data_IF_493956886824
#
_entry.id   IF_493956886824
#
_cell.length_a   1.000
_cell.length_b   1.000
_cell.length_c   1.000
_cell.angle_alpha   90.00
_cell.angle_beta   90.00
_cell.angle_gamma   90.00
#
_symmetry.space_group_name_H-M   'P 1'
#
loop_
_entity.id
_entity.type
_entity.pdbx_description
1 polymer ?
#
# COMPACT_ATOMS: atom_id res chain seq x y z
N UNK A 1 2.09 37.02 -14.56
CA UNK A 1 1.62 36.64 -12.95
C UNK A 1 0.86 35.20 -13.31
N UNK A 2 1.64 34.14 -12.64
CA UNK A 2 0.68 32.82 -12.96
C UNK A 2 -0.37 33.18 -11.43
N UNK A 3 -1.36 32.38 -12.21
CA UNK A 3 -2.13 32.72 -11.15
C UNK A 3 -2.49 31.49 -9.79
N UNK A 4 -2.45 32.28 -8.78
CA UNK A 4 -1.86 31.53 -7.40
C UNK A 4 -3.29 30.51 -7.35
N UNK A 5 -3.63 29.48 -8.22
CA UNK A 5 -4.62 28.85 -8.43
C UNK A 5 -5.14 28.15 -7.52
N UNK A 6 -5.78 28.78 -6.35
CA UNK A 6 -6.73 28.41 -4.60
C UNK A 6 -6.62 26.80 -5.16
N UNK A 7 -5.65 26.15 -4.75
CA UNK A 7 -5.88 24.44 -4.63
C UNK A 7 -6.51 23.84 -3.40
N UNK A 8 -6.86 24.26 -2.76
CA UNK A 8 -8.22 23.84 -1.56
C UNK A 8 -9.64 23.46 -1.81
N UNK A 9 -10.02 24.17 -2.91
CA UNK A 9 -11.42 23.32 -3.16
C UNK A 9 -11.30 22.44 -4.30
N UNK A 10 -9.88 21.93 -4.93
CA UNK A 10 -9.76 21.17 -5.79
C UNK A 10 -9.25 20.07 -4.84
N UNK A 11 -8.12 20.36 -3.67
CA UNK A 11 -7.88 19.33 -3.00
C UNK A 11 -9.24 18.43 -1.91
N UNK A 12 -10.20 19.72 -1.75
CA UNK A 12 -11.10 19.41 -0.60
C UNK A 12 -12.22 18.48 -2.14
N UNK A 13 -12.40 18.73 -3.17
CA UNK A 13 -13.15 18.26 -4.13
C UNK A 13 -12.34 16.51 -4.47
N UNK A 14 -11.18 16.51 -4.09
CA UNK A 14 -10.75 15.16 -4.20
C UNK A 14 -10.94 14.53 -3.33
N UNK A 15 -10.60 14.77 -1.97
CA UNK A 15 -11.05 13.91 -0.99
C UNK A 15 -12.48 13.89 -0.87
N UNK A 16 -13.40 14.88 -0.80
CA UNK A 16 -14.95 14.42 -0.66
C UNK A 16 -15.30 13.48 -2.31
N UNK A 17 -14.80 13.66 -2.96
CA UNK A 17 -15.11 12.75 -4.54
C UNK A 17 -14.62 11.50 -3.96
N UNK A 18 -13.68 11.25 -3.73
CA UNK A 18 -13.50 9.75 -3.47
C UNK A 18 -14.60 8.92 -2.16
N UNK A 19 -14.38 10.00 -0.89
CA UNK A 19 -15.57 9.02 0.24
C UNK A 19 -16.95 8.95 -0.40
N UNK A 20 -17.20 9.98 -1.53
CA UNK A 20 -18.75 10.03 -1.80
C UNK A 20 -18.94 8.96 -2.82
N UNK A 21 -17.83 8.91 -3.81
CA UNK A 21 -17.69 7.89 -5.11
C UNK A 21 -17.84 6.20 -4.20
N UNK A 22 -17.23 6.52 -2.95
CA UNK A 22 -16.94 5.11 -2.35
C UNK A 22 -18.37 4.77 -1.62
N UNK A 23 -18.94 5.84 -1.20
CA UNK A 23 -20.27 5.49 -0.63
C UNK A 23 -20.95 5.26 -1.55
N UNK A 24 -21.19 5.73 -2.41
CA UNK A 24 -22.53 5.71 -3.45
C UNK A 24 -22.46 4.31 -4.24
N UNK A 25 -20.85 3.74 -4.11
CA UNK A 25 -20.75 2.52 -5.39
C UNK A 25 -21.08 1.38 -4.15
N UNK A 26 -20.90 1.58 -2.92
CA UNK A 26 -21.32 0.80 -1.31
C UNK A 26 -22.28 -0.40 -1.52
N UNK A 27 -23.90 -0.08 -1.89
CA UNK A 27 -24.72 -0.82 -1.45
C UNK A 27 -24.39 -1.59 -3.14
N UNK A 28 -23.65 -1.03 -4.49
CA UNK A 28 -23.89 -2.65 -5.64
C UNK A 28 -23.41 -3.72 -5.69
N UNK A 29 -24.19 -4.45 -6.31
CA UNK A 29 -23.61 -5.57 -6.45
C UNK A 29 -22.68 -5.89 -7.89
N UNK A 30 -21.71 -6.80 -7.17
CA UNK A 30 -20.83 -7.13 -8.60
C UNK A 30 -21.56 -7.12 -9.74
N UNK A 31 -22.71 -8.00 -10.24
CA UNK A 31 -23.45 -7.66 -11.47
C UNK A 31 -24.37 -6.74 -11.44
N UNK A 32 -24.15 -5.44 -12.57
CA UNK A 32 -25.11 -4.68 -12.79
C UNK A 32 -26.56 -5.56 -12.53
N UNK A 33 -27.69 -6.27 -13.19
CA UNK A 33 -28.27 -6.74 -13.27
C UNK A 33 -28.53 -6.85 -12.04
N UNK A 34 -28.20 -7.50 -10.87
CA UNK A 34 -28.30 -8.40 -9.73
C UNK A 34 -28.44 -6.70 -8.71
N UNK A 35 -27.81 -5.56 -8.96
CA UNK A 35 -27.97 -4.33 -8.37
C UNK A 35 -29.58 -3.62 -8.79
N UNK A 36 -29.35 -3.54 -10.57
CA UNK A 36 -30.93 -3.48 -11.21
C UNK A 36 -32.05 -3.92 -10.14
N UNK A 37 -32.07 -5.58 -10.30
CA UNK A 37 -32.86 -6.27 -9.75
C UNK A 37 -33.59 -5.72 -8.63
N UNK A 38 -32.63 -5.64 -7.15
CA UNK A 38 -32.58 -5.25 -6.14
C UNK A 38 -33.23 -3.70 -5.73
N UNK A 39 -33.02 -3.08 -6.18
CA UNK A 39 -32.97 -1.35 -6.44
C UNK A 39 -33.78 -0.72 -7.23
N UNK A 40 -34.52 -1.65 -8.26
CA UNK A 40 -35.50 -0.95 -9.16
C UNK A 40 -34.87 -0.19 -10.09
N UNK A 41 -33.65 -0.32 -10.69
CA UNK A 41 -32.52 -0.01 -11.39
C UNK A 41 -31.78 0.96 -11.10
N UNK A 42 -31.48 2.20 -11.84
CA UNK A 42 -29.85 2.75 -11.49
C UNK A 42 -29.47 3.46 -9.82
N UNK A 43 -28.94 2.98 -9.27
CA UNK A 43 -28.15 3.95 -7.94
C UNK A 43 -28.24 5.68 -8.01
N UNK A 44 -29.75 5.98 -7.47
CA UNK A 44 -29.99 7.38 -7.71
C UNK A 44 -29.36 8.33 -6.44
N UNK A 45 -29.02 8.02 -5.36
CA UNK A 45 -29.26 8.25 -4.14
C UNK A 45 -28.47 7.65 -3.62
N UNK A 46 -27.68 7.39 -2.35
CA UNK A 46 -27.04 7.09 -1.23
C UNK A 46 -28.41 6.23 -0.85
N UNK A 47 -27.75 4.31 -0.76
CA UNK A 47 -28.72 3.51 -0.75
C UNK A 47 -27.73 2.66 0.92
N UNK A 48 -28.66 1.86 1.54
CA UNK A 48 -28.17 0.50 2.16
C UNK A 48 -27.77 0.06 1.54
N UNK A 49 -26.69 -1.11 2.13
CA UNK A 49 -26.41 -2.54 1.68
C UNK A 49 -27.62 -2.88 1.30
N UNK A 50 -28.03 -4.11 0.66
CA UNK A 50 -28.97 -5.11 0.75
C UNK A 50 -28.31 -5.87 2.07
N UNK A 51 -29.74 -6.72 2.16
CA UNK A 51 -29.11 -7.44 3.75
C UNK A 51 -28.15 -8.96 3.32
N UNK A 52 -28.89 -9.46 1.86
CA UNK A 52 -27.71 -10.45 1.42
C UNK A 52 -26.63 -9.76 0.63
N UNK A 53 -26.05 -8.63 0.77
CA UNK A 53 -24.77 -8.37 0.09
C UNK A 53 -23.86 -9.05 0.60
N UNK A 54 -22.67 -9.54 0.17
CA UNK A 54 -21.48 -10.83 0.41
C UNK A 54 -20.51 -9.92 0.68
N UNK A 55 -20.11 -8.74 0.73
CA UNK A 55 -19.04 -8.02 1.68
C UNK A 55 -19.87 -6.80 2.30
N UNK A 56 -21.10 -6.16 2.30
CA UNK A 56 -21.55 -4.97 2.88
C UNK A 56 -22.68 -5.48 3.32
N UNK A 57 -23.41 -6.22 3.99
CA UNK A 57 -24.28 -6.07 4.57
C UNK A 57 -24.59 -5.45 5.65
N UNK A 58 -25.52 -4.90 6.34
CA UNK A 58 -25.64 -4.34 7.30
C UNK A 58 -25.22 -2.66 7.36
N UNK A 59 -24.41 -2.79 6.02
CA UNK A 59 -24.08 -1.25 5.87
C UNK A 59 -25.05 -0.15 5.81
N UNK A 60 -24.62 1.27 6.07
CA UNK A 60 -26.10 2.13 6.06
C UNK A 60 -25.59 3.13 4.86
N UNK A 61 -26.94 3.45 4.44
CA UNK A 61 -26.39 4.65 3.42
C UNK A 61 -25.85 5.26 3.31
N UNK A 62 -24.58 5.67 2.45
CA UNK A 62 -23.49 6.94 2.78
C UNK A 62 -22.58 6.48 3.80
N UNK A 63 -22.72 5.02 4.31
CA UNK A 63 -21.34 5.01 4.79
C UNK A 63 -20.28 4.24 3.55
N UNK A 64 -19.10 4.95 4.15
CA UNK A 64 -17.57 4.88 3.60
C UNK A 64 -16.96 3.53 3.65
N UNK A 65 -16.74 2.34 2.97
CA UNK A 65 -15.78 1.30 3.16
C UNK A 65 -14.16 1.17 3.24
N UNK A 66 -13.41 0.66 3.03
CA UNK A 66 -12.30 0.44 3.42
C UNK A 66 -11.15 1.36 2.04
N UNK A 67 -11.98 1.44 1.18
CA UNK A 67 -11.22 2.26 0.12
C UNK A 67 -11.12 3.50 0.65
N UNK A 68 -12.20 4.73 1.21
CA UNK A 68 -12.06 5.80 2.04
C UNK A 68 -10.90 6.11 3.18
N UNK A 69 -11.47 4.75 3.93
CA UNK A 69 -10.61 4.64 5.26
C UNK A 69 -9.05 4.44 4.71
N UNK A 70 -8.99 3.56 4.12
CA UNK A 70 -7.36 3.43 4.15
C UNK A 70 -6.63 5.02 3.33
N UNK A 71 -7.55 5.54 2.43
CA UNK A 71 -6.81 6.58 1.82
C UNK A 71 -6.66 7.35 2.79
N UNK A 72 -7.78 7.88 4.11
CA UNK A 72 -7.24 9.10 5.28
C UNK A 72 -6.43 8.51 6.20
N UNK A 73 -5.96 7.07 6.67
CA UNK A 73 -4.89 6.31 6.72
C UNK A 73 -3.46 6.69 6.47
N UNK A 74 -3.68 6.95 4.61
CA UNK A 74 -2.69 7.48 4.16
C UNK A 74 -2.60 8.84 4.21
N UNK A 75 -3.32 9.65 3.98
CA UNK A 75 -3.22 11.26 4.25
C UNK A 75 -2.92 11.60 5.47
N UNK A 76 -3.57 10.67 6.72
CA UNK A 76 -2.64 11.08 8.07
C UNK A 76 -1.23 10.85 8.44
N UNK A 77 -0.70 9.37 7.21
CA UNK A 77 0.64 9.14 7.33
C UNK A 77 1.58 10.45 7.08
N UNK A 78 0.72 10.96 5.73
CA UNK A 78 1.45 11.93 4.73
C UNK A 78 1.84 12.74 6.00
N UNK A 79 0.60 13.35 6.36
CA UNK A 79 0.47 14.42 7.48
C UNK A 79 1.61 14.49 8.31
N UNK A 80 1.94 13.18 8.98
CA UNK A 80 2.53 13.33 10.40
C UNK A 80 3.87 13.36 9.91
N UNK A 81 4.50 12.93 8.56
CA UNK A 81 6.01 13.09 8.48
C UNK A 81 6.15 13.94 6.95
N UNK A 82 7.51 14.76 7.26
CA UNK A 82 7.85 15.64 5.60
C UNK A 82 7.97 14.79 4.84
N UNK A 83 8.21 13.60 4.74
CA UNK A 83 8.42 12.64 3.27
C UNK A 83 7.75 11.29 3.96
N UNK A 84 7.23 10.63 3.14
CA UNK A 84 6.13 9.45 3.11
C UNK A 84 7.53 8.16 3.10
N UNK A 85 7.15 7.39 3.92
CA UNK A 85 8.33 6.12 3.45
C UNK A 85 7.06 4.59 3.58
N UNK A 86 7.74 3.26 2.89
CA UNK A 86 7.25 2.27 2.72
C UNK A 86 6.88 2.00 4.46
N UNK A 87 7.90 2.30 5.31
CA UNK A 87 7.11 2.05 6.81
C UNK A 87 6.34 2.60 7.46
N UNK A 88 6.49 3.88 7.56
CA UNK A 88 5.61 4.83 7.47
C UNK A 88 3.89 4.34 7.24
N UNK A 89 3.63 3.97 5.54
CA UNK A 89 2.98 3.51 4.95
C UNK A 89 2.02 2.25 5.69
N UNK A 90 3.21 1.38 5.59
CA UNK A 90 2.95 0.10 6.44
C UNK A 90 2.23 -0.11 7.96
N UNK A 91 3.18 1.09 8.95
CA UNK A 91 2.51 1.45 10.40
C UNK A 91 1.28 1.90 10.43
N UNK A 92 0.46 2.80 9.44
CA UNK A 92 -0.95 3.55 9.13
C UNK A 92 -1.44 2.48 8.86
N UNK A 93 -0.86 1.49 7.61
CA UNK A 93 -1.97 0.63 7.23
C UNK A 93 -2.46 -0.60 8.30
N UNK A 94 -1.46 -1.31 9.14
CA UNK A 94 -1.51 -2.03 10.40
C UNK A 94 -2.32 -1.07 11.53
N UNK A 95 -2.21 0.32 11.84
CA UNK A 95 -2.64 0.71 12.85
C UNK A 95 -4.37 1.31 12.15
N UNK A 96 -4.79 1.60 11.11
CA UNK A 96 -5.97 1.45 10.43
C UNK A 96 -6.84 0.05 10.67
N UNK A 97 -6.45 -0.94 10.31
CA UNK A 97 -6.43 -2.14 10.29
C UNK A 97 -6.51 -2.95 12.06
N UNK A 98 -6.12 -2.31 12.73
CA UNK A 98 -6.17 -2.95 14.31
C UNK A 98 -7.55 -2.09 14.90
N UNK A 99 -7.05 -0.56 14.34
CA UNK A 99 -8.60 -0.04 15.34
C UNK A 99 -9.85 0.01 14.92
N UNK A 100 -9.90 -0.58 13.36
CA UNK A 100 -11.17 -0.74 13.07
C UNK A 100 -11.94 -1.93 12.72
N UNK A 101 -12.81 -2.25 11.88
CA UNK A 101 -13.55 -3.64 11.70
C UNK A 101 -12.79 -5.02 11.23
N UNK A 102 -11.42 -4.42 10.86
CA UNK A 102 -10.30 -4.88 9.98
C UNK A 102 -9.65 -6.42 10.02
N UNK A 103 -9.70 -6.95 11.17
CA UNK A 103 -9.76 -8.47 11.52
C UNK A 103 -10.93 -8.87 11.10
N UNK A 104 -12.26 -8.56 10.90
CA UNK A 104 -12.84 -9.47 11.00
C UNK A 104 -13.73 -8.84 9.94
N UNK A 105 -13.64 -8.08 9.31
CA UNK A 105 -14.62 -7.70 8.04
C UNK A 105 -14.27 -8.35 6.85
N UNK A 106 -15.41 -8.47 6.55
CA UNK A 106 -15.45 -9.39 5.03
C UNK A 106 -15.05 -8.65 3.89
N UNK A 107 -15.76 -7.29 3.84
CA UNK A 107 -15.01 -6.33 3.13
C UNK A 107 -14.34 -6.13 2.34
N UNK A 108 -12.56 -6.34 3.48
CA UNK A 108 -12.23 -6.52 3.56
C UNK A 108 -11.51 -7.63 2.68
N UNK A 109 -9.92 -7.48 1.24
CA UNK A 109 -9.61 -8.45 0.52
C UNK A 109 -8.89 -9.26 1.11
N UNK A 110 -8.48 -10.54 1.05
CA UNK A 110 -8.12 -11.54 1.26
C UNK A 110 -6.74 -11.25 1.53
N UNK A 111 -6.06 -10.59 0.53
CA UNK A 111 -4.93 -9.77 -0.45
C UNK A 111 -4.00 -8.70 1.31
N UNK A 112 -5.42 -7.96 1.55
CA UNK A 112 -5.14 -6.73 2.60
C UNK A 112 -4.94 -7.84 3.96
N UNK A 113 -5.48 -8.26 4.19
CA UNK A 113 -5.21 -9.54 5.30
C UNK A 113 -3.94 -10.10 5.52
N UNK A 114 -3.66 -10.80 4.23
CA UNK A 114 -2.34 -11.95 3.97
C UNK A 114 -1.02 -10.41 4.31
N UNK A 115 -1.35 -9.27 3.87
CA UNK A 115 -0.20 -8.27 3.96
C UNK A 115 -0.61 -7.87 5.37
N UNK A 116 -1.51 -7.58 5.95
CA UNK A 116 -1.69 -7.38 7.76
C UNK A 116 -1.08 -8.55 8.38
N UNK A 117 -1.01 -9.40 8.00
CA UNK A 117 -0.81 -10.62 8.98
C UNK A 117 0.59 -10.59 8.83
N UNK A 118 1.16 -10.63 7.73
CA UNK A 118 2.58 -10.58 7.31
C UNK A 118 3.57 -9.38 8.23
N UNK A 119 2.98 -8.00 7.88
CA UNK A 119 3.64 -7.14 8.73
C UNK A 119 3.69 -6.91 10.21
N UNK A 120 2.20 -7.36 10.55
CA UNK A 120 2.28 -7.70 12.06
C UNK A 120 3.16 -8.93 12.69
N UNK A 121 3.50 -9.94 11.87
CA UNK A 121 4.58 -10.79 12.02
C UNK A 121 5.90 -10.13 12.11
N UNK A 122 6.17 -8.90 12.13
CA UNK A 122 7.48 -8.28 11.70
C UNK A 122 7.99 -8.80 9.94
N UNK A 123 7.47 -9.08 8.96
CA UNK A 123 8.35 -9.52 7.57
C UNK A 123 8.30 -7.93 7.18
N UNK A 124 9.57 -8.21 6.32
CA UNK A 124 10.04 -6.62 5.10
C UNK A 124 8.61 -5.89 4.69
N UNK A 125 8.33 -4.72 4.98
CA UNK A 125 7.07 -4.49 4.58
C UNK A 125 7.41 -3.72 2.93
N UNK A 126 8.65 -4.01 2.95
CA UNK A 126 8.71 -3.61 0.87
C UNK A 126 8.81 -4.97 0.34
N UNK A 127 8.58 -6.63 0.65
CA UNK A 127 8.09 -7.39 0.12
C UNK A 127 6.46 -8.07 0.74
N UNK A 128 5.69 -7.59 1.36
CA UNK A 128 4.64 -7.92 1.94
C UNK A 128 3.65 -7.59 0.47
N UNK A 129 3.56 -6.75 -0.52
CA UNK A 129 2.82 -6.42 -1.41
C UNK A 129 2.90 -7.48 -2.37
N UNK A 130 4.06 -7.90 -2.53
CA UNK A 130 4.23 -8.71 -4.19
C UNK A 130 3.74 -9.43 -4.57
N UNK A 131 2.30 -10.02 -3.80
CA UNK A 131 1.82 -11.18 -4.08
C UNK A 131 0.43 -10.40 -4.42
N UNK A 132 0.03 -9.02 -4.11
CA UNK A 132 -1.55 -8.15 -4.73
C UNK A 132 -1.31 -8.16 -5.79
N UNK A 133 -2.36 -8.85 -6.17
CA UNK A 133 -3.23 -9.09 -7.76
C UNK A 133 -4.56 -8.38 -7.57
N UNK A 134 -4.73 -6.97 -6.57
CA UNK A 134 -6.02 -7.04 -6.61
C UNK A 134 -5.85 -5.31 -6.55
N UNK A 135 -7.15 -4.40 -6.97
CA UNK A 135 -7.09 -2.83 -6.73
C UNK A 135 -6.75 -2.26 -5.48
N UNK A 136 -6.53 -2.87 -4.19
CA UNK A 136 -6.16 -2.71 -2.94
C UNK A 136 -5.39 -1.09 -2.83
N UNK A 137 -4.13 -0.82 -3.75
CA UNK A 137 -3.73 -0.12 -3.74
C UNK A 137 -4.03 0.96 -4.68
N UNK A 138 -4.63 0.98 -6.01
CA UNK A 138 -4.96 2.31 -6.72
C UNK A 138 -6.25 2.95 -5.72
N UNK A 139 -7.16 2.07 -5.18
CA UNK A 139 -8.41 2.66 -4.54
C UNK A 139 -8.11 3.99 -3.53
N UNK A 140 -7.05 3.56 -2.91
CA UNK A 140 -6.41 4.87 -1.89
C UNK A 140 -5.65 5.64 -2.13
N UNK A 141 -5.15 5.85 -3.41
CA UNK A 141 -3.92 6.98 -3.38
C UNK A 141 -4.19 8.40 -3.87
N UNK A 142 -5.74 8.30 -4.10
CA UNK A 142 -6.15 9.42 -4.32
C UNK A 142 -5.36 11.24 -3.33
N UNK A 143 -5.37 10.79 -2.38
CA UNK A 143 -4.08 11.86 -1.51
C UNK A 143 -2.83 12.13 -2.11
N UNK A 144 -2.56 10.98 -2.21
CA UNK A 144 -1.03 10.98 -3.11
C UNK A 144 -0.99 12.33 -4.32
N UNK A 145 -2.16 11.74 -5.13
CA UNK A 145 -1.97 12.96 -6.56
C UNK A 145 -2.30 14.28 -5.90
N UNK A 146 -2.87 14.14 -4.57
CA UNK A 146 -3.64 15.74 -4.51
C UNK A 146 -2.52 16.80 -3.87
N UNK A 147 -1.04 15.95 -3.02
CA UNK A 147 -0.30 16.35 -3.06
C UNK A 147 1.09 16.82 -3.79
N UNK A 148 0.81 15.78 -4.82
CA UNK A 148 1.59 16.69 -5.88
C UNK A 148 0.65 17.19 -7.17
N UNK A 149 0.41 18.31 -7.39
CA UNK A 149 -0.29 18.89 -8.46
C UNK A 149 0.52 19.77 -9.55
N UNK A 150 0.05 19.11 -10.45
CA UNK A 150 1.22 19.45 -11.78
C UNK A 150 2.59 18.51 -12.08
N UNK A 151 2.68 17.48 -11.13
CA UNK A 151 3.87 16.78 -11.06
C UNK A 151 3.70 15.22 -10.93
N UNK A 152 3.50 14.40 -11.89
CA UNK A 152 2.77 13.63 -11.99
C UNK A 152 4.19 12.30 -11.89
N UNK A 153 5.53 12.64 -11.90
CA UNK A 153 6.56 12.09 -11.83
C UNK A 153 6.52 11.67 -9.81
N UNK A 154 6.33 12.68 -9.23
CA UNK A 154 6.53 13.05 -7.96
C UNK A 154 5.33 11.99 -7.36
N UNK A 155 4.17 12.07 -7.82
CA UNK A 155 2.62 11.26 -7.86
C UNK A 155 3.03 10.02 -7.90
N UNK A 156 3.96 9.34 -9.28
CA UNK A 156 3.78 7.89 -9.50
C UNK A 156 4.92 7.38 -8.33
N UNK A 157 6.10 8.28 -7.85
CA UNK A 157 7.20 7.94 -7.03
C UNK A 157 6.80 7.91 -5.66
N UNK A 158 5.52 8.56 -5.44
CA UNK A 158 5.11 8.12 -3.89
C UNK A 158 4.09 7.39 -3.86
N UNK A 159 3.26 6.86 -5.32
CA UNK A 159 2.14 6.33 -5.19
C UNK A 159 2.36 4.03 -5.08
N UNK A 160 3.97 4.54 -5.64
CA UNK A 160 4.67 3.21 -5.44
C UNK A 160 5.29 3.15 -4.07
N UNK A 161 5.23 3.94 -3.19
CA UNK A 161 5.59 3.80 -1.89
C UNK A 161 4.44 3.04 -0.82
N UNK A 162 3.31 4.17 -1.23
CA UNK A 162 2.25 4.04 -0.50
C UNK A 162 1.74 2.40 -1.08
N UNK A 163 1.87 1.64 -2.35
CA UNK A 163 1.63 0.61 -2.84
C UNK A 163 2.02 -0.74 -2.27
N UNK A 164 3.11 -0.53 -1.58
CA UNK A 164 4.55 -1.18 -1.86
C UNK A 164 3.85 -2.21 -0.88
N UNK A 165 3.22 -1.41 0.19
CA UNK A 165 3.05 -2.33 1.64
C UNK A 165 2.08 -3.99 1.17
N UNK A 166 1.55 -3.67 0.32
CA UNK A 166 -0.27 -4.54 0.37
C UNK A 166 -0.41 -4.91 -1.25
N UNK A 167 -0.19 -3.89 -1.87
CA UNK A 167 -0.06 -4.34 -3.42
C UNK A 167 0.54 -3.73 -4.42
N UNK A 168 1.57 -4.71 -4.81
CA UNK A 168 2.56 -4.51 -5.50
C UNK A 168 2.62 -4.94 -6.68
N UNK A 169 1.77 -4.67 -7.57
CA UNK A 169 1.48 -5.44 -8.95
C UNK A 169 3.30 -5.49 -9.71
N UNK A 170 3.05 -7.06 -9.81
CA UNK A 170 4.99 -7.27 -9.70
C UNK A 170 5.41 -6.67 -11.06
N UNK A 171 4.70 -6.10 -12.36
CA UNK A 171 5.04 -5.51 -13.28
C UNK A 171 5.65 -4.38 -13.49
N UNK A 172 4.90 -3.47 -13.36
CA UNK A 172 5.35 -2.05 -12.23
C UNK A 172 6.56 -2.41 -11.61
N UNK A 173 6.99 -2.99 -10.93
CA UNK A 173 8.40 -2.65 -9.47
C UNK A 173 9.65 -3.42 -10.49
N UNK A 174 9.17 -4.03 -11.24
CA UNK A 174 10.49 -4.63 -11.70
C UNK A 174 10.93 -3.49 -12.98
N UNK A 175 9.61 -3.27 -13.96
CA UNK A 175 9.91 -1.76 -15.00
C UNK A 175 10.73 -0.52 -14.38
N UNK A 176 10.21 -0.07 -12.91
CA UNK A 176 10.18 0.71 -11.97
C UNK A 176 11.88 0.99 -10.78
N UNK A 177 12.14 -0.20 -10.65
CA UNK A 177 13.49 -0.36 -9.83
C UNK A 177 14.21 -0.61 -11.18
N UNK A 178 14.01 -0.74 -12.50
CA UNK A 178 15.22 -0.58 -13.42
C UNK A 178 15.38 1.08 -13.59
N UNK A 179 14.09 1.68 -13.85
CA UNK A 179 13.65 2.78 -14.27
C UNK A 179 14.66 3.94 -12.66
N UNK A 180 14.17 3.64 -11.78
CA UNK A 180 15.09 4.57 -10.51
C UNK A 180 16.71 4.47 -10.33
N UNK A 181 17.17 3.00 -10.69
CA UNK A 181 18.83 2.67 -11.50
C UNK A 181 19.27 3.30 -12.34
N UNK A 182 18.32 4.02 -13.19
CA UNK A 182 18.77 4.37 -14.56
C UNK A 182 18.57 5.91 -14.33
N UNK A 183 17.77 6.09 -13.35
CA UNK A 183 17.53 8.01 -14.22
C UNK A 183 18.80 8.21 -12.31
N UNK A 184 18.57 7.60 -11.43
CA UNK A 184 19.81 8.23 -9.98
C UNK A 184 21.07 7.84 -10.52
N UNK A 185 21.35 6.84 -11.65
CA UNK A 185 23.08 6.35 -12.07
C UNK A 185 23.52 8.22 -12.46
N UNK A 186 23.19 9.10 -13.08
CA UNK A 186 23.82 10.16 -13.00
C UNK A 186 24.11 11.34 -11.63
N UNK A 187 23.71 10.64 -10.52
CA UNK A 187 23.25 11.43 -9.03
C UNK A 187 24.12 10.82 -8.03
N UNK A 188 24.94 9.55 -8.00
CA UNK A 188 25.55 8.71 -7.76
C UNK A 188 26.56 8.00 -8.32
N UNK A 189 27.43 8.13 -9.06
CA UNK A 189 28.45 7.77 -9.66
C UNK A 189 29.15 6.38 -8.51
N UNK A 190 29.36 5.30 -9.21
CA UNK A 190 30.13 4.26 -7.98
C UNK A 190 31.53 4.31 -7.50
N UNK A 191 31.68 4.18 -6.24
CA UNK A 191 33.16 4.22 -5.65
C UNK A 191 34.00 3.60 -6.52
N UNK A 192 35.24 4.39 -7.05
CA UNK A 192 36.20 3.98 -7.44
C UNK A 192 36.81 2.84 -7.07
N UNK A 193 36.86 2.19 -6.35
CA UNK A 193 37.20 0.45 -6.14
C UNK A 193 37.17 -0.33 -6.94
N UNK A 194 36.97 -0.80 -8.47
CA UNK A 194 37.10 -1.76 -9.40
C UNK A 194 38.08 -1.38 -9.95
N UNK A 195 39.24 -1.68 -9.70
CA UNK A 195 40.82 -2.36 -9.91
C UNK A 195 41.35 -2.22 -8.87
N UNK A 196 41.24 -3.87 -8.03
CA UNK A 196 42.00 -4.94 -7.55
C UNK A 196 42.16 -6.01 -8.16
N UNK A 197 43.09 -6.37 -9.49
CA UNK A 197 43.04 -7.92 -9.87
C UNK A 197 42.78 -9.27 -9.24
N UNK A 198 42.51 -9.90 -9.62
CA UNK A 198 42.76 -11.48 -9.15
C UNK A 198 43.83 -11.74 -8.34
N UNK A 199 42.74 -12.72 -7.19
CA UNK A 199 43.41 -13.49 -6.24
C UNK A 199 42.78 -14.80 -6.68
N UNK A 200 43.01 -15.84 -6.79
CA UNK A 200 42.35 -16.87 -7.04
C UNK A 200 41.75 -17.56 -6.07
N UNK A 201 40.61 -17.52 -5.33
CA UNK A 201 39.94 -18.38 -4.04
C UNK A 201 39.97 -19.77 -4.80
N UNK A 202 40.77 -20.64 -4.15
CA UNK A 202 40.57 -22.12 -4.21
C UNK A 202 39.78 -22.02 -2.98
N UNK A 203 38.68 -22.90 -2.39
CA UNK A 203 38.24 -23.30 -0.92
C UNK A 203 39.42 -23.92 -0.30
N UNK A 204 39.43 -23.85 0.67
CA UNK A 204 40.01 -24.74 1.51
C UNK A 204 39.74 -25.95 2.14
N UNK A 205 40.27 -26.89 1.80
CA UNK A 205 40.18 -28.23 2.12
C UNK A 205 40.35 -28.59 3.84
N UNK A 206 39.11 -28.92 4.50
CA UNK A 206 38.77 -28.60 5.51
C UNK A 206 39.76 -30.48 6.20
N UNK A 207 41.13 -30.37 6.94
CA UNK A 207 41.63 -31.58 7.36
C UNK A 207 40.95 -31.85 9.04
N UNK A 208 40.53 -33.02 9.19
CA UNK A 208 40.12 -32.96 10.60
C UNK A 208 40.96 -33.09 11.99
N UNK A 209 42.24 -31.60 12.20
CA UNK A 209 42.72 -32.23 12.81
C UNK A 209 43.20 -30.98 13.33
N UNK A 210 41.71 -30.01 14.26
CA UNK A 210 41.86 -29.16 15.39
C UNK A 210 40.54 -28.83 16.13
N UNK A 211 40.89 -29.50 17.72
CA UNK A 211 39.85 -29.76 18.46
C UNK A 211 38.89 -28.39 18.92
N UNK A 212 37.70 -28.69 19.28
CA UNK A 212 37.06 -27.40 19.86
C UNK A 212 37.25 -27.03 21.07
N UNK A 213 37.18 -25.44 21.41
CA UNK A 213 36.99 -25.59 22.90
C UNK A 213 35.67 -24.75 23.27
N UNK A 214 34.68 -25.41 23.92
CA UNK A 214 33.49 -25.24 24.18
C UNK A 214 32.68 -23.80 24.34
N UNK A 215 31.36 -23.34 24.59
CA UNK A 215 30.81 -22.52 25.33
C UNK A 215 29.43 -22.35 24.70
N UNK A 216 28.42 -23.06 24.96
CA UNK A 216 27.13 -22.92 24.96
C UNK A 216 26.58 -21.97 26.14
N UNK A 217 25.55 -20.60 25.20
CA UNK A 217 25.01 -19.78 26.21
C UNK A 217 23.71 -19.98 26.06
N UNK A 218 22.88 -20.20 26.32
CA UNK A 218 21.10 -20.15 26.32
C UNK A 218 20.87 -18.14 26.38
N UNK A 219 20.09 -18.09 25.22
CA UNK A 219 19.52 -16.68 25.68
C UNK A 219 17.45 -17.06 26.09
N UNK A 220 17.28 -17.15 27.28
CA UNK A 220 15.79 -17.39 27.29
C UNK A 220 15.20 -15.79 28.26
N UNK A 221 14.00 -15.62 27.58
CA UNK A 221 13.36 -14.43 27.61
C UNK A 221 13.32 -13.83 28.75
N UNK A 222 13.66 -12.64 28.72
CA UNK A 222 12.55 -11.80 29.36
C UNK A 222 11.83 -10.56 28.97
#
# INVERSE_FOLDING_TARGET
MQPTTNLYPHILGGVYGQALGDAWAMPAHFHPDQTWTYYNGWLDRFWPASPDHPLHAGFRAGQITDDTQQALALAEAIMAAPQLTVEEVARAMVAWYEQGEGPGAAYISHNTHRAMAALKSGSDPHLTGLRGDTDGGAKRVSPIGLIHPGDPDAAVADAIIACTPLTLPMWPYRALVRWRRRSLRPWFPKPPWKRLSMWPCAPPRWDGSTGWPGGARRWAAK
#
